data_IF_442492548105
#
_entry.id   IF_442492548105
#
_cell.length_a   1.000
_cell.length_b   1.000
_cell.length_c   1.000
_cell.angle_alpha   90.00
_cell.angle_beta   90.00
_cell.angle_gamma   90.00
#
_symmetry.space_group_name_H-M   'P 1'
#
loop_
_entity.id
_entity.type
_entity.pdbx_description
1 polymer ?
#
# COMPACT_ATOMS: atom_id res chain seq x y z
N UNK A 1 -5.94 -80.09 -80.50
CA UNK A 1 -4.67 -79.03 -80.89
C UNK A 1 -6.25 -77.96 -80.36
N UNK A 2 -5.87 -76.80 -80.26
CA UNK A 2 -6.63 -75.84 -79.04
C UNK A 2 -7.79 -75.35 -79.59
N UNK A 3 -8.60 -75.33 -78.63
CA UNK A 3 -9.37 -73.93 -78.32
C UNK A 3 -9.42 -72.63 -77.16
N UNK A 4 -8.14 -72.07 -77.05
CA UNK A 4 -7.48 -71.76 -75.82
C UNK A 4 -7.89 -70.08 -76.21
N UNK A 5 -8.80 -69.29 -76.92
CA UNK A 5 -9.47 -67.83 -77.70
C UNK A 5 -10.21 -67.47 -76.96
N UNK A 6 -11.32 -67.84 -76.39
CA UNK A 6 -12.47 -67.68 -75.25
C UNK A 6 -12.02 -67.49 -74.20
N UNK A 7 -11.17 -67.81 -73.62
CA UNK A 7 -10.86 -68.08 -72.41
C UNK A 7 -10.18 -66.96 -71.74
N UNK A 8 -9.50 -66.11 -72.53
CA UNK A 8 -8.40 -65.49 -72.44
C UNK A 8 -8.75 -64.16 -73.09
N UNK A 9 -10.00 -64.04 -73.68
CA UNK A 9 -10.69 -62.71 -74.33
C UNK A 9 -11.28 -62.52 -72.83
N UNK A 10 -12.27 -62.82 -72.08
CA UNK A 10 -12.69 -63.15 -71.23
C UNK A 10 -12.26 -62.16 -69.81
N UNK A 11 -10.70 -63.18 -69.24
CA UNK A 11 -9.95 -63.09 -68.47
C UNK A 11 -9.48 -61.47 -68.58
N UNK A 12 -9.12 -61.23 -69.89
CA UNK A 12 -8.49 -60.01 -70.28
C UNK A 12 -9.84 -58.78 -69.91
N UNK A 13 -10.81 -59.00 -70.71
CA UNK A 13 -11.90 -58.12 -70.64
C UNK A 13 -12.43 -57.62 -68.83
N UNK A 14 -12.09 -58.51 -67.77
CA UNK A 14 -12.23 -59.05 -66.88
C UNK A 14 -11.23 -57.73 -65.84
N UNK A 15 -9.83 -58.74 -66.48
CA UNK A 15 -8.57 -57.94 -65.71
C UNK A 15 -8.50 -56.41 -66.16
N UNK A 16 -9.09 -55.92 -67.20
CA UNK A 16 -9.37 -54.52 -67.78
C UNK A 16 -10.24 -53.80 -67.09
N UNK A 17 -11.42 -54.59 -66.52
CA UNK A 17 -12.71 -53.56 -65.96
C UNK A 17 -12.39 -53.44 -64.49
N UNK A 18 -11.38 -54.14 -63.65
CA UNK A 18 -10.82 -54.41 -62.61
C UNK A 18 -9.62 -53.17 -62.05
N UNK A 19 -9.03 -53.00 -63.42
CA UNK A 19 -8.62 -51.79 -63.79
C UNK A 19 -9.06 -50.54 -63.58
N UNK A 20 -9.83 -50.37 -64.38
CA UNK A 20 -10.69 -49.26 -64.74
C UNK A 20 -11.72 -48.66 -63.28
N UNK A 21 -12.03 -49.99 -62.55
CA UNK A 21 -12.81 -49.39 -60.90
C UNK A 21 -11.54 -49.23 -60.11
N UNK A 22 -10.39 -49.65 -60.37
CA UNK A 22 -9.27 -49.63 -58.89
C UNK A 22 -8.93 -48.29 -59.79
N UNK A 23 -8.86 -47.75 -60.60
CA UNK A 23 -8.24 -46.15 -61.33
C UNK A 23 -9.17 -45.31 -60.66
N UNK A 24 -11.28 -45.66 -61.20
CA UNK A 24 -11.76 -44.94 -60.47
C UNK A 24 -11.72 -44.66 -59.12
N UNK A 25 -11.69 -45.47 -58.17
CA UNK A 25 -11.47 -45.68 -56.91
C UNK A 25 -9.95 -44.66 -56.35
N UNK A 26 -9.00 -44.93 -57.07
CA UNK A 26 -8.24 -43.87 -56.81
C UNK A 26 -8.05 -42.56 -56.82
N UNK A 27 -9.03 -42.13 -57.98
CA UNK A 27 -9.50 -40.74 -58.55
C UNK A 27 -10.77 -40.12 -57.57
N UNK A 28 -11.42 -40.78 -57.07
CA UNK A 28 -12.62 -40.61 -56.46
C UNK A 28 -11.65 -40.73 -54.39
N UNK A 29 -10.79 -41.34 -54.20
CA UNK A 29 -10.00 -40.89 -52.94
C UNK A 29 -8.97 -40.18 -52.89
N UNK A 30 -8.19 -39.80 -53.81
CA UNK A 30 -7.56 -38.71 -54.09
C UNK A 30 -8.31 -37.42 -54.25
N UNK A 31 -9.48 -37.07 -54.61
CA UNK A 31 -10.56 -35.77 -54.97
C UNK A 31 -11.17 -35.72 -53.16
N UNK A 32 -11.71 -36.71 -52.83
CA UNK A 32 -12.13 -36.88 -51.48
C UNK A 32 -11.28 -36.00 -50.51
N UNK A 33 -9.40 -36.94 -50.28
CA UNK A 33 -8.54 -36.81 -49.34
C UNK A 33 -8.34 -35.01 -49.79
N UNK A 34 -7.74 -34.82 -51.05
CA UNK A 34 -7.57 -33.07 -51.07
C UNK A 34 -8.28 -32.55 -50.73
N UNK A 35 -10.14 -32.43 -51.21
CA UNK A 35 -10.84 -31.62 -50.45
C UNK A 35 -10.92 -31.68 -49.28
N UNK A 36 -11.28 -32.94 -48.09
CA UNK A 36 -11.25 -33.03 -46.72
C UNK A 36 -9.91 -32.31 -45.96
N UNK A 37 -8.53 -32.63 -46.69
CA UNK A 37 -7.51 -31.56 -46.35
C UNK A 37 -7.45 -30.20 -46.40
N UNK A 38 -7.81 -29.94 -47.20
CA UNK A 38 -8.36 -27.89 -47.76
C UNK A 38 -9.48 -27.63 -46.54
N UNK A 39 -10.34 -28.81 -46.18
CA UNK A 39 -11.56 -28.04 -45.25
C UNK A 39 -11.52 -27.89 -44.05
N UNK A 40 -10.62 -29.19 -44.26
CA UNK A 40 -10.15 -29.21 -42.33
C UNK A 40 -8.83 -28.30 -42.02
N UNK A 41 -8.20 -27.78 -42.97
CA UNK A 41 -7.24 -27.35 -42.97
C UNK A 41 -7.36 -25.29 -42.91
N UNK A 42 -8.86 -25.23 -43.58
CA UNK A 42 -9.39 -24.13 -43.40
C UNK A 42 -10.42 -24.03 -42.06
N UNK A 43 -10.91 -24.89 -41.65
CA UNK A 43 -11.36 -25.26 -40.29
C UNK A 43 -11.06 -24.92 -39.03
N UNK A 44 -9.54 -25.53 -39.26
CA UNK A 44 -8.22 -25.66 -38.40
C UNK A 44 -7.79 -24.25 -38.02
N UNK A 45 -7.48 -23.48 -39.32
CA UNK A 45 -6.64 -22.31 -39.26
C UNK A 45 -7.61 -20.68 -38.80
N UNK A 46 -9.40 -21.25 -39.46
CA UNK A 46 -10.33 -20.18 -38.77
C UNK A 46 -10.23 -20.38 -37.16
N UNK A 47 -10.22 -21.88 -36.81
CA UNK A 47 -10.70 -21.91 -35.13
C UNK A 47 -9.19 -21.26 -34.37
N UNK A 48 -8.44 -21.59 -35.08
CA UNK A 48 -6.75 -20.86 -34.28
C UNK A 48 -6.95 -19.59 -34.03
N UNK A 49 -7.19 -18.90 -35.27
CA UNK A 49 -7.71 -17.64 -35.39
C UNK A 49 -8.26 -17.09 -34.44
N UNK A 50 -9.63 -17.64 -34.48
CA UNK A 50 -10.52 -17.39 -33.18
C UNK A 50 -10.63 -17.41 -32.31
N UNK A 51 -9.51 -18.23 -31.32
CA UNK A 51 -9.18 -19.04 -29.94
C UNK A 51 -7.81 -17.30 -30.13
N UNK A 52 -6.79 -17.45 -30.91
CA UNK A 52 -5.98 -15.93 -30.75
C UNK A 52 -6.56 -14.68 -30.73
N UNK A 53 -7.78 -14.76 -31.33
CA UNK A 53 -8.57 -13.30 -31.27
C UNK A 53 -9.54 -13.29 -29.87
N UNK A 54 -9.75 -14.10 -29.26
CA UNK A 54 -10.49 -14.56 -28.09
C UNK A 54 -9.38 -14.45 -27.03
N UNK A 55 -8.13 -14.68 -26.91
CA UNK A 55 -7.34 -14.49 -25.84
C UNK A 55 -6.30 -12.73 -26.01
N UNK A 56 -6.25 -12.84 -27.11
CA UNK A 56 -5.76 -11.26 -27.39
C UNK A 56 -7.12 -10.11 -26.49
N UNK A 57 -8.01 -10.64 -27.01
CA UNK A 57 -8.88 -9.70 -26.39
C UNK A 57 -9.04 -9.71 -24.80
N UNK A 58 -9.39 -11.19 -24.09
CA UNK A 58 -9.25 -11.46 -22.92
C UNK A 58 -7.80 -10.69 -22.35
N UNK A 59 -6.65 -10.81 -22.85
CA UNK A 59 -5.31 -10.50 -22.60
C UNK A 59 -5.40 -8.59 -21.98
N UNK A 60 -6.26 -7.92 -23.55
CA UNK A 60 -6.56 -6.83 -23.66
C UNK A 60 -7.26 -6.06 -22.18
N UNK A 61 -8.72 -6.85 -22.19
CA UNK A 61 -9.39 -6.76 -21.23
C UNK A 61 -8.84 -6.74 -19.64
N UNK A 62 -8.25 -7.66 -19.47
CA UNK A 62 -7.73 -7.79 -17.86
C UNK A 62 -6.36 -7.32 -17.89
N UNK A 63 -5.93 -6.18 -19.23
CA UNK A 63 -4.30 -5.33 -19.03
C UNK A 63 -5.29 -3.85 -18.37
N UNK A 64 -6.61 -3.87 -19.20
CA UNK A 64 -7.36 -2.65 -19.24
C UNK A 64 -7.95 -2.54 -17.56
N UNK A 65 -8.19 -3.58 -17.03
CA UNK A 65 -8.86 -3.57 -15.74
C UNK A 65 -8.01 -3.39 -14.96
N UNK A 66 -6.71 -4.12 -14.97
CA UNK A 66 -5.29 -3.60 -13.82
C UNK A 66 -4.79 -2.49 -14.18
N UNK A 67 -4.65 -1.44 -15.05
CA UNK A 67 -5.04 -0.09 -15.39
C UNK A 67 -5.48 0.77 -15.04
N UNK A 68 -6.74 0.21 -14.88
CA UNK A 68 -7.80 0.94 -14.48
C UNK A 68 -7.67 1.07 -12.67
N UNK A 69 -7.32 -0.10 -11.95
CA UNK A 69 -7.46 -0.49 -10.61
C UNK A 69 -5.93 -0.25 -10.02
N UNK A 70 -4.76 -0.44 -10.66
CA UNK A 70 -3.96 0.79 -10.88
C UNK A 70 -3.76 2.11 -10.68
N UNK A 71 -4.75 2.73 -11.56
CA UNK A 71 -5.30 4.45 -11.56
C UNK A 71 -6.20 5.02 -10.75
N UNK A 72 -6.98 4.10 -10.32
CA UNK A 72 -7.77 3.81 -8.71
C UNK A 72 -7.06 3.86 -7.73
N UNK A 73 -6.40 3.11 -7.15
CA UNK A 73 -5.42 3.19 -6.26
C UNK A 73 -4.17 4.16 -6.42
N UNK A 74 -4.09 4.73 -7.79
CA UNK A 74 -2.95 5.55 -7.57
C UNK A 74 -3.34 7.22 -7.23
N UNK A 75 -4.70 7.19 -7.70
CA UNK A 75 -5.58 8.76 -7.41
C UNK A 75 -5.60 8.83 -5.51
N UNK A 76 -6.58 7.48 -4.92
CA UNK A 76 -6.08 7.10 -3.77
C UNK A 76 -5.36 7.40 -2.85
N UNK A 77 -4.21 6.96 -3.25
CA UNK A 77 -2.76 7.27 -2.50
C UNK A 77 -2.17 8.83 -2.83
N UNK A 78 -2.17 9.38 -3.59
CA UNK A 78 -2.33 10.55 -4.04
C UNK A 78 -2.89 11.71 -3.19
N UNK A 79 -4.39 11.31 -3.15
CA UNK A 79 -5.11 12.16 -2.55
C UNK A 79 -5.56 11.83 -0.84
N UNK A 80 -4.26 10.61 -0.04
CA UNK A 80 -3.90 10.60 1.17
C UNK A 80 -2.30 11.27 1.36
N UNK A 81 -1.70 11.31 0.28
CA UNK A 81 -0.53 11.72 0.88
C UNK A 81 -0.87 13.47 0.74
N UNK A 82 -1.50 14.01 0.06
CA UNK A 82 -2.13 15.02 -0.08
C UNK A 82 -2.29 15.60 1.21
N UNK A 83 -3.57 14.91 1.75
CA UNK A 83 -4.30 15.63 3.59
C UNK A 83 -2.79 14.96 4.46
N UNK A 84 -2.10 14.14 4.53
CA UNK A 84 -1.23 13.73 5.29
C UNK A 84 0.09 14.74 5.41
N UNK A 85 0.39 15.44 3.98
CA UNK A 85 0.49 16.57 3.71
C UNK A 85 0.19 17.73 4.25
N UNK A 86 -0.90 18.18 4.01
CA UNK A 86 -1.98 19.34 4.77
C UNK A 86 -1.70 19.46 6.27
N UNK A 87 -2.04 18.08 6.71
CA UNK A 87 -2.37 17.92 8.30
C UNK A 87 -0.60 17.55 8.86
N UNK A 88 0.24 17.75 8.62
CA UNK A 88 1.85 18.26 8.67
C UNK A 88 2.30 19.40 8.58
N UNK A 89 1.63 20.22 7.44
CA UNK A 89 2.11 21.92 7.56
C UNK A 89 1.03 22.67 8.60
N UNK A 90 -0.21 22.25 8.93
CA UNK A 90 -1.08 22.68 9.93
C UNK A 90 -0.34 22.49 10.92
N UNK A 91 -0.07 21.48 12.00
CA UNK A 91 0.40 21.03 13.11
C UNK A 91 1.99 21.31 13.26
N UNK A 92 2.56 21.90 11.79
CA UNK A 92 3.74 22.67 11.99
C UNK A 92 3.74 24.28 12.31
N UNK A 93 2.72 24.51 11.59
CA UNK A 93 1.90 26.15 11.70
C UNK A 93 1.51 26.10 13.33
N UNK A 94 0.97 25.53 13.40
CA UNK A 94 0.48 25.40 14.92
C UNK A 94 1.12 25.69 16.12
N UNK A 95 2.27 24.49 16.01
CA UNK A 95 3.44 24.57 16.76
C UNK A 95 4.31 25.32 16.85
N UNK A 96 4.45 26.34 16.22
CA UNK A 96 5.14 27.81 15.25
C UNK A 96 5.05 28.91 16.01
N UNK A 97 3.32 28.70 15.96
CA UNK A 97 2.13 29.88 17.10
C UNK A 97 2.16 29.52 18.53
N UNK A 98 2.64 28.27 19.10
CA UNK A 98 2.73 27.72 20.15
C UNK A 98 4.23 28.25 20.83
N UNK A 99 5.20 28.25 20.16
CA UNK A 99 6.37 28.65 20.40
C UNK A 99 6.45 29.91 20.85
N UNK A 100 6.29 30.65 20.04
CA UNK A 100 5.64 32.38 20.03
C UNK A 100 5.31 32.73 21.12
N UNK A 101 4.06 32.21 21.36
CA UNK A 101 3.51 32.52 22.80
C UNK A 101 4.20 31.89 23.92
N UNK A 102 4.81 30.98 24.04
CA UNK A 102 5.50 30.57 25.17
C UNK A 102 6.32 31.34 25.52
N UNK A 103 7.31 31.98 24.54
CA UNK A 103 8.09 33.10 24.69
C UNK A 103 7.48 34.38 25.36
N UNK A 104 6.41 34.60 24.96
CA UNK A 104 5.31 36.12 25.13
C UNK A 104 5.22 35.59 27.08
N UNK A 105 4.91 34.40 26.99
CA UNK A 105 4.64 34.32 28.60
C UNK A 105 5.60 33.71 29.50
N UNK A 106 6.75 33.54 29.14
CA UNK A 106 7.80 33.01 29.99
C UNK A 106 8.71 34.40 29.69
N UNK A 107 8.43 35.35 29.84
CA UNK A 107 9.50 36.38 29.49
C UNK A 107 9.34 37.46 30.48
N UNK A 108 8.06 37.71 30.65
CA UNK A 108 7.59 39.33 31.47
C UNK A 108 6.00 38.60 31.83
N UNK A 109 5.68 39.44 33.15
CA UNK A 109 4.51 39.47 33.79
C UNK A 109 4.06 40.87 34.44
N UNK A 110 3.21 40.50 34.79
CA UNK A 110 2.57 41.87 35.19
C UNK A 110 1.58 41.66 36.57
N UNK A 111 2.20 42.06 37.07
CA UNK A 111 1.73 41.66 39.62
C UNK A 111 0.13 42.03 39.46
N UNK A 112 -0.32 43.19 39.02
CA UNK A 112 -1.76 43.84 38.98
C UNK A 112 -2.16 44.24 37.58
N UNK A 113 -3.68 44.84 37.22
CA UNK A 113 -3.77 45.04 36.22
C UNK A 113 -3.14 46.50 35.74
N UNK A 114 -3.08 47.88 36.63
CA UNK A 114 -2.23 48.57 36.56
C UNK A 114 -1.05 48.58 36.99
N UNK A 115 -0.05 47.37 37.16
CA UNK A 115 1.33 47.66 36.77
C UNK A 115 2.11 47.98 35.79
N UNK A 116 3.14 48.03 35.26
CA UNK A 116 3.84 48.03 34.14
C UNK A 116 4.19 46.32 33.96
N UNK A 117 4.67 46.50 32.92
CA UNK A 117 5.51 44.64 33.09
C UNK A 117 7.27 44.98 33.38
N UNK A 118 7.02 43.50 34.01
CA UNK A 118 8.43 43.28 34.98
C UNK A 118 8.96 41.82 34.03
N UNK A 119 9.71 41.75 34.09
CA UNK A 119 10.36 40.64 33.92
C UNK A 119 10.05 39.42 35.15
N UNK A 120 10.06 38.08 34.53
CA UNK A 120 9.72 37.00 35.02
C UNK A 120 10.65 36.73 36.23
N UNK A 121 10.16 36.43 37.74
CA UNK A 121 11.15 36.19 38.80
C UNK A 121 11.91 34.92 38.25
N UNK A 122 12.97 34.18 38.50
CA UNK A 122 13.78 32.94 38.50
C UNK A 122 13.08 31.92 38.92
N UNK A 123 12.41 31.36 38.25
CA UNK A 123 11.90 29.77 38.36
C UNK A 123 13.05 28.65 38.20
N UNK A 124 13.22 28.32 39.61
CA UNK A 124 14.26 26.75 39.67
C UNK A 124 13.26 25.71 39.55
N UNK A 125 13.61 24.59 38.58
CA UNK A 125 13.36 23.20 38.89
C UNK A 125 14.73 22.58 39.38
N UNK A 126 14.53 20.95 40.16
CA UNK A 126 15.44 21.05 40.69
C UNK A 126 15.98 19.72 39.94
N UNK A 127 17.05 19.03 40.00
CA UNK A 127 17.43 17.64 39.65
C UNK A 127 16.15 16.55 39.82
N UNK A 128 15.61 16.44 41.29
CA UNK A 128 14.37 15.40 41.42
C UNK A 128 13.32 16.06 40.31
N UNK A 129 12.90 17.32 40.73
CA UNK A 129 11.75 16.99 39.65
C UNK A 129 11.91 16.81 38.46
N UNK A 130 13.18 17.05 37.69
CA UNK A 130 13.04 16.72 36.14
C UNK A 130 12.97 15.27 36.24
N UNK A 131 13.87 14.62 37.48
CA UNK A 131 13.63 13.13 37.23
C UNK A 131 12.09 12.63 38.05
N UNK A 132 11.30 13.12 38.28
CA UNK A 132 10.15 13.10 38.70
C UNK A 132 9.12 13.10 36.85
N UNK A 133 9.50 14.12 36.50
CA UNK A 133 8.60 14.45 35.39
C UNK A 133 9.20 13.41 34.17
N UNK A 134 10.66 12.78 33.97
CA UNK A 134 10.83 11.85 33.14
C UNK A 134 10.85 10.57 33.50
N UNK A 135 10.53 10.35 34.58
CA UNK A 135 9.85 9.07 35.07
C UNK A 135 8.68 9.46 34.50
N UNK A 136 7.94 10.12 34.80
CA UNK A 136 5.84 10.44 34.49
C UNK A 136 5.95 9.64 32.84
N UNK A 137 6.76 10.27 32.42
CA UNK A 137 7.22 10.16 30.47
C UNK A 137 7.63 9.05 30.16
N UNK A 138 8.18 8.55 31.20
CA UNK A 138 8.62 7.50 30.61
C UNK A 138 9.76 7.26 30.09
N UNK A 139 10.85 8.44 30.30
CA UNK A 139 12.04 8.62 29.52
C UNK A 139 13.51 8.07 30.27
N UNK A 140 12.58 7.66 32.17
CA UNK A 140 13.65 7.39 33.05
C UNK A 140 13.50 6.65 34.05
N UNK A 141 13.48 5.84 34.66
CA UNK A 141 13.20 5.17 35.85
C UNK A 141 12.83 6.05 36.60
N UNK A 142 11.97 6.35 37.79
CA UNK A 142 11.59 6.78 39.01
C UNK A 142 12.64 5.99 40.41
N UNK A 143 13.40 6.89 40.78
CA UNK A 143 14.68 5.91 41.47
C UNK A 143 13.90 4.90 42.61
N UNK A 144 13.48 3.88 43.21
CA UNK A 144 12.98 3.25 44.16
C UNK A 144 13.73 3.37 45.53
N UNK A 145 14.85 4.30 45.55
CA UNK A 145 14.74 5.02 46.73
C UNK A 145 14.22 6.00 47.24
N UNK A 146 13.18 6.49 46.59
CA UNK A 146 12.34 7.76 47.21
C UNK A 146 11.00 7.65 47.55
N UNK A 147 11.48 6.02 48.18
CA UNK A 147 10.00 5.34 48.92
C UNK A 147 10.01 6.41 50.18
N UNK A 148 11.05 7.74 50.42
CA UNK A 148 10.75 8.70 51.11
C UNK A 148 9.92 9.59 51.36
N UNK A 149 8.87 8.84 51.69
CA UNK A 149 7.38 10.16 52.34
C UNK A 149 7.71 11.37 52.62
N UNK A 150 7.39 12.23 50.77
CA UNK A 150 7.35 13.42 50.96
C UNK A 150 7.68 15.30 51.91
N UNK A 151 8.97 14.51 52.67
CA UNK A 151 9.43 15.26 53.46
C UNK A 151 10.82 15.82 52.50
N UNK A 152 10.81 17.30 52.49
CA UNK A 152 11.54 18.11 51.57
C UNK A 152 13.04 17.76 52.45
N UNK A 153 13.14 17.50 53.90
CA UNK A 153 14.14 17.68 54.40
C UNK A 153 15.37 16.21 53.98
N UNK A 154 14.44 15.05 53.41
CA UNK A 154 15.31 13.64 53.17
C UNK A 154 15.73 13.61 52.06
N UNK A 155 15.40 14.39 51.06
CA UNK A 155 15.76 14.32 49.37
C UNK A 155 17.33 14.36 49.17
N UNK A 156 17.80 13.69 48.81
CA UNK A 156 19.53 13.57 47.95
C UNK A 156 19.62 15.44 47.82
N UNK A 157 20.69 15.32 48.11
CA UNK A 157 21.53 17.11 48.15
C UNK A 157 22.15 17.06 46.73
N UNK A 158 21.66 15.84 45.86
CA UNK A 158 22.06 16.14 44.53
C UNK A 158 20.76 16.68 43.99
N UNK A 159 19.40 16.07 44.30
CA UNK A 159 18.29 16.22 43.51
C UNK A 159 17.28 17.44 43.83
N UNK A 160 18.50 18.29 44.93
CA UNK A 160 18.28 19.50 45.04
C UNK A 160 18.96 20.68 44.32
N UNK A 161 19.83 20.38 43.79
CA UNK A 161 20.78 21.25 42.36
C UNK A 161 19.67 21.56 41.71
N UNK A 162 20.16 22.81 41.30
CA UNK A 162 19.38 23.89 39.67
C UNK A 162 19.60 22.22 38.62
N UNK A 163 18.53 22.16 38.22
CA UNK A 163 18.47 21.35 36.49
C UNK A 163 18.99 21.77 35.72
N UNK A 164 19.21 23.38 35.66
CA UNK A 164 18.99 24.35 34.31
C UNK A 164 17.95 24.35 33.47
N UNK A 165 17.14 23.29 34.04
CA UNK A 165 16.03 23.59 32.98
C UNK A 165 14.81 24.67 33.30
N UNK A 166 14.29 25.48 32.04
CA UNK A 166 13.77 26.77 32.19
C UNK A 166 12.44 26.29 31.95
N UNK A 167 10.95 27.34 32.56
CA UNK A 167 10.02 27.02 32.26
C UNK A 167 9.67 26.98 31.25
N UNK A 168 10.46 27.57 29.58
CA UNK A 168 10.03 27.52 28.46
C UNK A 168 10.36 26.31 27.72
N UNK A 169 11.08 25.52 28.60
CA UNK A 169 11.48 23.97 28.12
C UNK A 169 10.36 22.97 28.41
N UNK A 170 9.75 23.51 29.76
CA UNK A 170 8.62 22.11 30.12
C UNK A 170 7.47 22.80 29.31
N UNK A 171 7.56 24.00 28.93
CA UNK A 171 6.04 24.19 28.00
C UNK A 171 6.17 23.96 26.35
N UNK A 172 7.51 24.30 26.11
CA UNK A 172 7.84 23.46 24.90
C UNK A 172 7.73 22.26 24.76
N UNK A 173 8.04 21.23 25.88
CA UNK A 173 8.15 20.04 25.95
C UNK A 173 6.48 19.59 25.93
N UNK A 174 5.45 19.90 26.73
CA UNK A 174 4.51 19.58 27.03
C UNK A 174 3.76 19.90 25.68
N UNK A 175 4.28 20.88 24.46
CA UNK A 175 3.34 21.09 23.54
C UNK A 175 3.58 20.51 22.57
N UNK A 176 5.14 19.79 22.63
CA UNK A 176 5.37 18.52 21.61
C UNK A 176 4.83 17.30 21.73
N UNK A 177 4.83 16.68 23.23
CA UNK A 177 4.33 15.87 24.12
C UNK A 177 3.14 15.71 23.63
N UNK A 178 2.07 16.69 23.61
CA UNK A 178 1.04 16.80 23.07
C UNK A 178 0.47 17.02 21.92
N UNK A 179 1.31 17.67 20.97
CA UNK A 179 1.18 16.83 19.46
C UNK A 179 1.69 15.75 19.30
N UNK A 180 2.31 14.94 19.89
CA UNK A 180 2.54 13.46 19.72
C UNK A 180 1.35 12.79 19.91
N UNK A 181 0.76 13.19 20.79
CA UNK A 181 -0.31 12.11 21.35
C UNK A 181 -1.46 12.13 20.86
N UNK A 182 -1.47 13.75 19.87
CA UNK A 182 -3.02 13.76 18.98
C UNK A 182 -2.51 13.04 17.73
N UNK A 183 -1.49 13.06 17.31
CA UNK A 183 -0.93 12.39 15.92
C UNK A 183 -0.73 10.67 15.92
N UNK A 184 -0.48 10.68 17.10
CA UNK A 184 -0.79 9.07 17.39
C UNK A 184 -2.12 8.34 17.55
N UNK A 185 -3.09 9.27 18.22
CA UNK A 185 -4.48 8.91 18.01
C UNK A 185 -5.31 9.19 16.66
N UNK A 186 -4.61 10.09 16.16
CA UNK A 186 -4.60 10.47 14.60
C UNK A 186 -4.92 9.06 13.65
N UNK A 187 -3.84 8.99 13.89
CA UNK A 187 -2.78 7.65 13.35
C UNK A 187 -3.30 6.23 13.39
N UNK A 188 -3.75 5.94 14.83
CA UNK A 188 -4.86 4.58 15.28
C UNK A 188 -6.32 4.99 14.36
N UNK A 189 -7.16 6.26 14.52
CA UNK A 189 -8.17 6.45 14.13
C UNK A 189 -8.22 5.62 12.50
N UNK A 190 -6.88 6.49 11.80
CA UNK A 190 -6.78 6.00 10.42
C UNK A 190 -6.89 4.50 10.31
N UNK A 191 -6.36 3.72 10.93
CA UNK A 191 -6.17 2.68 10.93
C UNK A 191 -7.35 1.84 11.15
N UNK A 192 -8.00 2.31 12.61
CA UNK A 192 -9.86 1.75 12.27
C UNK A 192 -10.19 1.97 11.45
N UNK A 193 -10.53 2.96 11.02
CA UNK A 193 -11.35 3.71 9.41
C UNK A 193 -10.80 2.60 8.60
N UNK A 194 -9.69 2.51 8.44
CA UNK A 194 -9.18 1.49 6.83
C UNK A 194 -9.76 -0.16 7.29
N UNK A 195 -9.24 -0.93 8.47
CA UNK A 195 -10.15 -1.88 8.97
C UNK A 195 -11.76 -1.89 8.53
N UNK A 196 -12.02 -1.02 9.25
CA UNK A 196 -13.78 -0.99 9.22
C UNK A 196 -14.28 -0.68 7.62
N UNK A 197 -13.62 0.05 6.51
CA UNK A 197 -14.16 -0.09 5.66
C UNK A 197 -13.38 -1.30 4.31
N UNK A 198 -12.64 -2.03 5.13
CA UNK A 198 -12.08 -3.34 4.25
C UNK A 198 -12.43 -4.76 5.03
N UNK A 199 -13.13 -4.65 5.68
CA UNK A 199 -13.64 -5.90 5.79
C UNK A 199 -15.27 -5.71 5.42
N UNK A 200 -15.40 -6.99 5.27
CA UNK A 200 -16.80 -7.17 3.92
C UNK A 200 -17.79 -7.30 4.59
#
# INVERSE_FOLDING_TARGET
MLDLPLITTRMKALLASLGMVALTALIAGAGGYAMGHRTAKADGTAALAMLKAQYANALAMASEQARHQEQVLTIRANQLAKQVQQERTRHAEEANQLKRRINRVTSMYRPSLDSPLQPVPRCVFTHGFVGVWNGAIGASSVSSADRATGAADAADTAEALDSGVQPADLLTHITEYGARCRDIESQLNRVIDWVQETQP
#
